data_IF_675565085540
#
_entry.id   IF_675565085540
#
_cell.length_a   1.000
_cell.length_b   1.000
_cell.length_c   1.000
_cell.angle_alpha   90.00
_cell.angle_beta   90.00
_cell.angle_gamma   90.00
#
_symmetry.space_group_name_H-M   'P 1'
#
loop_
_entity.id
_entity.type
_entity.pdbx_description
1 polymer ?
#
# COMPACT_ATOMS: atom_id res chain seq x y z
N UNK A 1 -16.51 18.60 11.13
CA UNK A 1 -15.41 17.52 11.16
C UNK A 1 -13.99 18.42 10.77
N UNK A 2 -13.12 17.91 10.90
CA UNK A 2 -11.52 18.53 10.17
C UNK A 2 -11.96 17.79 8.72
N UNK A 3 -11.47 19.14 7.65
CA UNK A 3 -11.59 18.75 6.27
C UNK A 3 -10.66 17.54 5.88
N UNK A 4 -9.54 16.65 6.51
CA UNK A 4 -8.70 15.45 6.41
C UNK A 4 -9.00 14.89 7.91
N UNK A 5 -8.41 13.50 7.87
CA UNK A 5 -7.74 12.95 9.53
C UNK A 5 -6.12 12.29 8.65
N UNK A 6 -5.01 12.65 9.66
CA UNK A 6 -4.12 12.10 9.35
C UNK A 6 -4.01 10.94 10.35
N UNK A 7 -3.60 10.09 9.11
CA UNK A 7 -3.38 8.36 8.93
C UNK A 7 -1.45 8.45 9.71
N UNK A 8 -1.09 8.97 8.90
CA UNK A 8 0.52 8.76 9.12
C UNK A 8 1.05 10.10 8.87
N UNK A 9 2.50 10.08 9.35
CA UNK A 9 3.22 11.29 9.41
C UNK A 9 4.41 11.27 9.80
N UNK A 10 5.88 11.72 9.29
CA UNK A 10 6.96 11.23 9.41
C UNK A 10 7.95 12.66 10.64
N UNK A 11 6.90 13.22 11.09
CA UNK A 11 6.98 14.52 11.97
C UNK A 11 7.49 14.13 13.65
N UNK A 12 7.38 12.95 14.21
CA UNK A 12 7.77 12.78 15.30
C UNK A 12 6.74 12.89 15.98
N UNK A 13 5.48 12.66 15.81
CA UNK A 13 4.27 13.14 16.10
C UNK A 13 4.04 11.12 16.67
N UNK A 14 2.31 11.02 17.04
CA UNK A 14 1.84 9.58 17.11
C UNK A 14 1.76 9.11 16.03
N UNK A 15 1.31 10.03 14.86
CA UNK A 15 0.90 9.64 13.65
C UNK A 15 1.94 9.15 13.23
N UNK A 16 2.96 8.67 13.44
CA UNK A 16 4.43 8.61 13.24
C UNK A 16 4.28 6.58 12.86
N UNK A 17 4.26 6.32 14.38
CA UNK A 17 3.96 4.92 14.42
C UNK A 17 5.62 4.74 14.01
N UNK A 18 6.07 3.13 14.36
CA UNK A 18 6.69 2.81 13.74
C UNK A 18 6.46 1.91 12.65
N UNK A 19 7.77 2.15 11.92
CA UNK A 19 7.98 1.87 10.40
C UNK A 19 8.52 0.39 10.53
N UNK A 20 8.69 -0.45 9.38
CA UNK A 20 9.63 -1.88 9.18
C UNK A 20 9.57 -2.06 7.46
N UNK A 21 10.74 -2.32 6.97
CA UNK A 21 10.54 -2.98 5.58
C UNK A 21 10.67 -4.63 5.64
N UNK A 22 10.06 -5.05 4.69
CA UNK A 22 9.90 -6.59 4.39
C UNK A 22 10.05 -6.64 3.04
N UNK A 23 10.84 -7.79 2.62
CA UNK A 23 11.14 -8.19 1.30
C UNK A 23 11.07 -8.97 1.16
N UNK A 24 10.84 -9.84 -0.20
CA UNK A 24 10.95 -11.32 -0.96
C UNK A 24 11.80 -12.43 -0.69
N UNK A 25 13.04 -11.89 -0.29
CA UNK A 25 14.12 -13.08 0.17
C UNK A 25 13.48 -14.44 1.78
N UNK A 26 12.10 -13.68 1.81
CA UNK A 26 11.59 -14.83 2.54
C UNK A 26 10.82 -15.71 1.94
N UNK A 27 10.94 -15.89 0.76
CA UNK A 27 10.40 -17.18 -0.08
C UNK A 27 11.28 -17.00 -1.16
N UNK A 28 12.44 -16.91 -1.36
CA UNK A 28 13.64 -17.19 -2.37
C UNK A 28 13.54 -16.33 -2.99
N UNK A 29 13.50 -14.68 -2.53
CA UNK A 29 13.35 -13.31 -3.51
C UNK A 29 15.39 -12.97 -3.67
N UNK A 30 15.60 -12.24 -4.43
CA UNK A 30 16.71 -11.32 -4.35
C UNK A 30 16.05 -9.40 -4.09
N UNK A 31 15.00 -9.10 -3.87
CA UNK A 31 14.55 -7.48 -3.70
C UNK A 31 15.48 -7.43 -2.06
N UNK A 32 15.65 -6.19 -2.38
CA UNK A 32 16.59 -5.68 -1.35
C UNK A 32 15.76 -3.91 -1.30
N UNK A 33 15.56 -3.73 0.26
CA UNK A 33 15.34 -2.39 0.47
C UNK A 33 15.98 -1.84 2.03
N UNK A 34 15.70 -0.52 2.09
CA UNK A 34 16.36 0.24 3.24
C UNK A 34 14.85 1.51 3.58
N UNK A 35 14.83 1.84 4.79
CA UNK A 35 13.77 2.74 5.14
C UNK A 35 14.68 3.63 6.00
N UNK A 36 14.62 4.54 5.65
CA UNK A 36 14.67 6.36 6.61
C UNK A 36 14.17 6.76 7.12
N UNK A 37 13.84 7.13 8.19
CA UNK A 37 12.88 8.05 8.94
C UNK A 37 13.80 9.65 9.25
N UNK A 38 13.24 10.59 8.88
CA UNK A 38 13.92 12.04 9.39
C UNK A 38 13.58 12.97 8.29
N UNK A 39 13.69 14.16 8.98
CA UNK A 39 13.52 15.54 8.35
C UNK A 39 11.89 15.51 7.59
N UNK A 40 11.45 14.94 8.86
CA UNK A 40 9.53 15.04 8.34
C UNK A 40 8.97 13.98 7.65
N UNK A 41 9.71 13.30 6.92
CA UNK A 41 9.58 12.23 5.78
C UNK A 41 10.38 11.25 5.92
N UNK A 42 9.76 10.19 5.50
CA UNK A 42 10.45 8.69 5.43
C UNK A 42 10.77 8.21 4.00
N UNK A 43 12.20 7.64 3.52
CA UNK A 43 12.60 7.52 2.32
C UNK A 43 12.57 6.20 2.26
N UNK A 44 11.80 5.51 1.62
CA UNK A 44 11.70 3.88 0.89
C UNK A 44 12.11 3.66 -0.16
N UNK A 45 13.71 3.09 -0.15
CA UNK A 45 14.01 2.98 -1.67
C UNK A 45 14.66 1.50 -1.41
N UNK A 46 15.17 0.71 -2.89
CA UNK A 46 16.03 -0.12 -2.64
C UNK A 46 15.58 -0.60 -4.37
N UNK A 47 15.67 -2.11 -4.67
CA UNK A 47 15.66 -2.46 -5.89
C UNK A 47 14.80 -3.77 -5.89
N UNK A 48 13.36 -4.22 -6.38
CA UNK A 48 12.63 -5.43 -6.42
C UNK A 48 13.17 -6.03 -8.05
N UNK A 49 13.56 -7.16 -7.66
CA UNK A 49 14.77 -8.09 -8.50
C UNK A 49 13.42 -9.16 -8.70
N UNK A 50 13.56 -9.98 -9.88
CA UNK A 50 13.13 -11.03 -10.55
C UNK A 50 13.55 -11.75 -9.44
N UNK A 51 12.70 -13.21 -8.82
CA UNK A 51 12.24 -14.31 -7.93
C UNK A 51 12.91 -15.30 -8.55
N UNK A 52 14.02 -15.86 -8.23
CA UNK A 52 14.73 -16.44 -9.21
C UNK A 52 13.69 -17.94 -10.20
N UNK A 53 13.23 -18.20 -9.23
CA UNK A 53 11.98 -20.01 -8.94
C UNK A 53 10.87 -19.65 -9.66
N UNK A 54 10.36 -18.35 -9.41
CA UNK A 54 9.24 -17.47 -10.53
C UNK A 54 9.29 -17.16 -11.65
N UNK A 55 10.36 -16.60 -12.02
CA UNK A 55 11.22 -16.12 -13.03
C UNK A 55 9.83 -14.65 -13.14
N UNK A 56 9.66 -14.28 -12.42
CA UNK A 56 8.20 -12.87 -12.19
C UNK A 56 9.40 -11.57 -11.00
N UNK A 57 9.03 -10.61 -11.40
CA UNK A 57 9.44 -9.53 -10.35
C UNK A 57 8.44 -9.84 -8.67
N UNK A 58 9.62 -9.61 -7.63
CA UNK A 58 9.51 -9.99 -6.38
C UNK A 58 8.45 -8.85 -5.64
N UNK A 59 9.25 -8.04 -4.74
CA UNK A 59 8.50 -7.22 -3.91
C UNK A 59 9.81 -6.53 -2.56
N UNK A 60 9.60 -5.52 -2.91
CA UNK A 60 9.64 -4.58 -1.10
C UNK A 60 8.63 -3.90 -0.63
N UNK A 61 8.36 -3.94 0.31
CA UNK A 61 7.12 -3.61 1.47
C UNK A 61 7.94 -2.60 2.14
N UNK A 62 7.58 -1.48 2.79
CA UNK A 62 6.99 -0.67 4.14
C UNK A 62 5.69 -0.86 4.69
N UNK A 63 5.96 -1.32 5.97
CA UNK A 63 4.50 -1.38 6.91
C UNK A 63 4.72 -0.61 7.89
N UNK A 64 3.74 0.03 8.31
CA UNK A 64 3.29 0.21 9.95
C UNK A 64 3.24 -0.84 11.17
N UNK A 65 3.88 -0.45 11.97
CA UNK A 65 3.42 -1.68 12.73
C UNK A 65 2.00 -1.19 13.27
N UNK A 66 1.24 -2.67 13.51
CA UNK A 66 -0.24 -2.70 14.03
C UNK A 66 -0.25 -2.54 15.32
N UNK A 67 -1.42 -2.33 16.01
CA UNK A 67 -1.64 -2.54 17.55
C UNK A 67 -1.84 -0.79 17.67
N UNK A 68 -2.13 -0.69 19.36
CA UNK A 68 -2.83 0.92 19.95
C UNK A 68 -1.38 1.61 19.72
N UNK A 69 -1.28 2.56 19.63
CA UNK A 69 -3.07 3.59 19.88
C UNK A 69 -3.59 2.97 18.29
N UNK A 70 -4.64 3.35 18.24
CA UNK A 70 -5.72 2.97 16.61
C UNK A 70 -4.87 3.71 15.44
N UNK A 71 -5.34 3.55 14.30
CA UNK A 71 -5.50 4.70 13.46
C UNK A 71 -6.59 5.40 13.46
N UNK A 72 -6.79 7.00 13.05
CA UNK A 72 -7.91 7.74 13.74
C UNK A 72 -8.99 7.39 12.61
N UNK A 73 -10.13 7.29 12.83
CA UNK A 73 -11.22 6.84 12.16
C UNK A 73 -11.90 7.89 10.40
N UNK A 74 -10.98 7.22 9.45
CA UNK A 74 -11.55 7.11 8.35
C UNK A 74 -13.19 7.29 7.57
N UNK A 75 -13.71 6.59 8.38
CA UNK A 75 -15.32 6.44 8.13
C UNK A 75 -16.05 8.00 8.06
N UNK A 76 -15.70 8.76 8.29
CA UNK A 76 -16.38 9.98 7.63
C UNK A 76 -16.49 10.62 6.57
N UNK A 77 -15.09 10.07 5.29
CA UNK A 77 -14.45 9.70 4.20
C UNK A 77 -14.95 8.90 3.65
N UNK A 78 -15.73 8.15 3.52
CA UNK A 78 -16.07 6.95 2.60
C UNK A 78 -16.90 7.34 1.36
N UNK A 79 -17.91 8.09 1.58
CA UNK A 79 -18.23 8.77 0.23
C UNK A 79 -17.93 9.85 -0.48
N UNK A 80 -17.42 9.55 -1.54
CA UNK A 80 -16.43 10.87 -2.75
C UNK A 80 -15.39 11.17 -2.07
N UNK A 81 -14.82 10.62 -0.73
CA UNK A 81 -13.48 10.99 -0.23
C UNK A 81 -12.11 9.93 -1.09
N UNK A 82 -11.41 10.09 -0.27
CA UNK A 82 -10.02 9.39 -0.46
C UNK A 82 -8.82 9.15 0.40
N UNK A 83 -7.76 8.51 0.03
CA UNK A 83 -6.80 8.91 0.94
C UNK A 83 -5.25 9.42 0.14
N UNK A 84 -5.05 10.26 0.96
CA UNK A 84 -4.36 11.18 -0.04
C UNK A 84 -2.58 11.28 0.85
N UNK A 85 -1.60 10.97 0.03
CA UNK A 85 0.22 11.03 0.40
C UNK A 85 0.55 11.71 -0.17
N UNK A 86 1.15 12.89 0.41
CA UNK A 86 1.89 13.31 0.12
C UNK A 86 3.77 13.01 -0.04
N UNK A 87 4.00 12.78 -1.61
CA UNK A 87 4.99 12.36 -1.48
C UNK A 87 5.53 12.92 -2.90
N UNK A 88 7.09 12.41 -3.31
CA UNK A 88 7.90 12.73 -4.21
C UNK A 88 8.79 10.77 -4.67
N UNK A 89 9.15 10.92 -5.79
CA UNK A 89 10.60 10.09 -6.30
C UNK A 89 11.51 10.48 -7.16
N UNK A 90 12.41 9.75 -7.01
CA UNK A 90 13.63 10.11 -7.28
C UNK A 90 13.90 9.02 -8.84
N UNK A 91 12.97 7.74 -8.40
CA UNK A 91 12.45 6.82 -9.74
C UNK A 91 11.06 7.41 -9.94
N UNK A 92 10.60 8.38 -10.75
CA UNK A 92 9.31 8.76 -11.03
C UNK A 92 8.95 7.53 -11.70
N UNK A 93 9.76 7.06 -12.85
CA UNK A 93 9.62 6.23 -13.95
C UNK A 93 9.02 4.35 -13.16
N UNK A 94 9.41 4.11 -12.18
CA UNK A 94 8.94 3.01 -11.56
C UNK A 94 7.26 2.70 -11.18
N UNK A 95 6.93 2.13 -12.12
CA UNK A 95 5.44 1.56 -12.24
C UNK A 95 5.09 0.86 -11.16
N UNK A 96 5.60 -0.05 -10.41
CA UNK A 96 5.76 -1.12 -9.03
C UNK A 96 4.73 -0.66 -8.01
N UNK A 97 5.05 0.92 -7.75
CA UNK A 97 4.59 1.37 -6.25
C UNK A 97 2.83 1.22 -5.96
N UNK A 98 2.57 0.41 -4.71
CA UNK A 98 1.30 0.60 -4.34
C UNK A 98 1.06 0.91 -3.20
N UNK A 99 -0.15 1.56 -2.61
CA UNK A 99 -0.13 1.45 -1.35
C UNK A 99 -1.28 1.00 -0.87
N UNK A 100 -1.47 0.57 -0.03
CA UNK A 100 -2.48 -0.82 1.15
C UNK A 100 -2.83 -0.32 2.02
N UNK A 101 -3.89 -0.91 3.14
CA UNK A 101 -4.14 -0.92 4.14
C UNK A 101 -5.08 -1.69 4.40
N UNK A 102 -4.71 -2.46 5.88
CA UNK A 102 -5.34 -3.43 6.00
C UNK A 102 -6.19 -3.29 7.40
N UNK A 103 -7.64 -3.78 7.57
CA UNK A 103 -8.85 -3.29 8.73
C UNK A 103 -9.11 -4.52 9.13
N UNK A 104 -9.79 -4.17 10.37
CA UNK A 104 -10.51 -4.99 10.96
C UNK A 104 -11.45 -5.81 10.20
N UNK A 105 -12.18 -6.92 10.47
CA UNK A 105 -13.15 -7.68 9.91
C UNK A 105 -12.62 -8.33 8.46
N UNK A 106 -11.69 -7.93 7.54
CA UNK A 106 -11.03 -8.10 6.44
C UNK A 106 -10.75 -9.76 6.08
N UNK A 107 -11.08 -10.61 5.16
CA UNK A 107 -10.89 -11.96 4.95
C UNK A 107 -9.96 -12.00 4.12
N UNK A 108 -9.67 -13.22 3.81
CA UNK A 108 -8.28 -13.34 2.62
C UNK A 108 -8.73 -14.08 1.89
N UNK A 109 -8.53 -13.43 0.68
CA UNK A 109 -9.35 -14.09 -0.91
C UNK A 109 -8.46 -14.99 -1.61
N UNK A 110 -8.91 -15.81 -2.18
CA UNK A 110 -8.34 -16.74 -3.05
C UNK A 110 -6.72 -16.47 -3.26
N UNK A 111 -5.91 -17.06 -3.59
CA UNK A 111 -4.56 -16.80 -4.15
C UNK A 111 -3.66 -15.97 -2.85
N UNK A 112 -4.48 -15.42 -1.70
CA UNK A 112 -3.65 -15.28 -0.60
C UNK A 112 -3.44 -15.95 -0.09
N UNK A 113 -1.99 -16.18 0.34
CA UNK A 113 -1.95 -17.21 1.23
C UNK A 113 -0.73 -16.54 2.67
N UNK A 114 -0.14 -15.67 1.88
CA UNK A 114 0.86 -15.03 2.62
C UNK A 114 0.54 -13.54 3.38
N UNK A 115 1.21 -13.11 4.97
CA UNK A 115 0.35 -11.84 5.39
C UNK A 115 -0.54 -11.48 5.78
N UNK A 116 -0.50 -10.45 6.52
CA UNK A 116 -2.09 -9.49 6.10
C UNK A 116 -3.03 -9.50 5.34
N UNK A 117 -4.56 -9.82 5.12
CA UNK A 117 -5.32 -9.06 4.07
C UNK A 117 -5.14 -7.58 4.78
N UNK A 118 -4.96 -7.35 3.22
CA UNK A 118 -4.93 -5.68 2.42
C UNK A 118 -5.83 -5.45 0.94
N UNK A 119 -6.83 -3.76 1.56
CA UNK A 119 -7.32 -3.19 0.42
C UNK A 119 -5.97 -2.49 -0.37
N UNK A 120 -5.41 -2.99 -1.88
CA UNK A 120 -4.53 -2.39 -2.25
C UNK A 120 -4.65 -1.67 -3.47
N UNK A 121 -4.16 -0.02 -3.93
CA UNK A 121 -4.31 0.49 -4.95
C UNK A 121 -3.14 0.62 -5.87
N UNK A 122 -3.02 1.05 -6.91
CA UNK A 122 -1.59 1.37 -7.71
C UNK A 122 -1.69 2.65 -7.66
N UNK A 123 -0.42 3.13 -7.37
CA UNK A 123 0.26 4.09 -6.33
C UNK A 123 1.07 4.79 -7.91
N UNK A 124 0.61 6.04 -8.72
CA UNK A 124 1.61 6.52 -10.27
C UNK A 124 2.02 7.91 -8.73
N UNK A 125 3.41 7.68 -8.78
CA UNK A 125 3.86 8.73 -8.40
C UNK A 125 4.67 9.80 -9.71
N UNK A 126 3.97 10.90 -9.68
CA UNK A 126 3.85 11.98 -10.87
C UNK A 126 5.73 12.67 -10.75
N UNK A 127 6.31 12.48 -9.95
CA UNK A 127 7.12 13.35 -10.02
C UNK A 127 8.45 13.90 -8.99
N UNK A 128 9.29 14.31 -9.61
CA UNK A 128 10.79 14.59 -8.28
C UNK A 128 10.31 15.91 -7.39
N UNK A 129 9.01 16.07 -7.50
CA UNK A 129 8.85 17.37 -6.54
C UNK A 129 7.68 17.10 -5.49
N UNK A 130 7.55 17.06 -3.75
CA UNK A 130 6.44 16.95 -3.46
C UNK A 130 5.09 17.10 -3.68
N UNK A 131 4.19 16.36 -4.37
CA UNK A 131 2.93 16.55 -4.78
C UNK A 131 2.13 15.72 -3.82
N UNK A 132 0.40 16.08 -4.17
CA UNK A 132 -0.59 14.76 -2.76
C UNK A 132 -1.33 13.91 -4.14
N UNK A 133 -0.96 12.95 -3.89
CA UNK A 133 -1.76 11.87 -4.79
C UNK A 133 -3.00 11.37 -3.96
N UNK A 134 -3.98 11.43 -5.13
CA UNK A 134 -5.42 11.18 -3.91
C UNK A 134 -5.81 9.67 -5.15
N UNK A 135 -6.15 9.20 -3.95
CA UNK A 135 -6.55 7.87 -4.19
C UNK A 135 -7.99 7.63 -4.19
N UNK A 136 -8.75 6.95 -4.83
CA UNK A 136 -10.80 7.10 -4.04
C UNK A 136 -10.68 5.81 -3.47
N UNK A 137 -11.40 5.79 -2.67
CA UNK A 137 -12.09 4.37 -1.52
C UNK A 137 -11.89 3.64 -2.56
N UNK A 138 -12.91 3.53 -3.50
CA UNK A 138 -13.35 2.76 -4.97
C UNK A 138 -11.96 2.61 -5.95
N UNK A 139 -11.10 2.49 -5.95
CA UNK A 139 -9.33 2.06 -6.20
C UNK A 139 -9.06 0.93 -5.82
N UNK A 140 -9.48 1.03 -4.48
CA UNK A 140 -8.34 -0.07 -3.74
C UNK A 140 -9.40 -1.52 -3.66
N UNK A 141 -8.88 -2.37 -4.06
CA UNK A 141 -9.14 -4.32 -4.01
C UNK A 141 -8.88 -4.76 -3.00
N UNK A 142 -9.44 -5.77 -2.61
CA UNK A 142 -8.88 -7.06 -1.78
C UNK A 142 -8.68 -8.08 -2.04
N UNK A 143 -9.17 -7.94 -3.93
CA UNK A 143 -8.89 -8.85 -4.63
C UNK A 143 -7.38 -9.56 -5.75
N UNK A 144 -6.44 -8.67 -4.62
CA UNK A 144 -5.38 -8.47 -5.60
C UNK A 144 -4.20 -10.05 -5.44
N UNK A 145 -3.41 -9.92 -6.61
CA UNK A 145 -2.55 -11.07 -6.46
C UNK A 145 -1.37 -11.30 -5.50
N UNK A 146 -0.66 -12.30 -4.79
CA UNK A 146 0.23 -11.75 -4.59
C UNK A 146 1.69 -12.07 -5.27
N UNK A 147 1.56 -12.28 -6.45
CA UNK A 147 2.48 -11.77 -7.41
C UNK A 147 2.80 -10.60 -8.14
N UNK A 148 1.46 -9.98 -8.33
CA UNK A 148 1.61 -8.58 -8.89
C UNK A 148 1.36 -7.51 -7.98
N UNK A 149 0.55 -7.96 -7.24
CA UNK A 149 -0.42 -7.15 -6.22
C UNK A 149 -1.10 -6.41 -7.11
N UNK A 150 -2.02 -6.73 -8.21
CA UNK A 150 -3.46 -6.25 -9.55
C UNK A 150 -4.11 -6.98 -9.22
N UNK A 151 -5.28 -6.83 -9.14
CA UNK A 151 -6.68 -7.46 -9.40
C UNK A 151 -7.33 -7.69 -10.69
N UNK A 152 -6.49 -7.38 -11.42
CA UNK A 152 -6.77 -7.50 -13.33
C UNK A 152 -6.02 -8.69 -13.94
N UNK A 153 -5.47 -9.70 -12.65
CA UNK A 153 -4.63 -10.67 -13.35
C UNK A 153 -4.43 -12.09 -12.97
N UNK A 154 -4.32 -13.26 -13.53
CA UNK A 154 -4.32 -14.24 -13.52
C UNK A 154 -3.18 -14.71 -12.50
N UNK A 155 -3.12 -15.91 -11.54
CA UNK A 155 -1.66 -16.59 -11.03
C UNK A 155 -1.16 -17.28 -11.85
N UNK A 156 -0.18 -18.01 -11.74
CA UNK A 156 0.57 -18.91 -12.25
C UNK A 156 -0.12 -19.78 -11.92
N UNK A 157 -0.66 -20.40 -10.78
CA UNK A 157 -1.81 -21.37 -10.32
C UNK A 157 -3.21 -21.16 -10.95
N UNK A 158 -3.73 -20.47 -11.62
CA UNK A 158 -4.61 -20.12 -12.59
C UNK A 158 -5.53 -19.42 -11.66
N UNK A 159 -5.66 -19.40 -10.89
CA UNK A 159 -6.43 -18.55 -9.49
C UNK A 159 -6.68 -16.73 -10.49
N UNK A 160 -8.18 -16.29 -10.67
CA UNK A 160 -8.22 -15.37 -11.57
C UNK A 160 -8.72 -14.18 -10.52
N UNK A 161 -8.03 -13.16 -10.52
CA UNK A 161 -8.73 -11.89 -9.39
C UNK A 161 -9.41 -11.09 -9.90
N UNK A 162 -10.06 -10.44 -9.09
CA UNK A 162 -11.12 -9.55 -9.73
C UNK A 162 -10.59 -8.37 -8.72
N UNK A 163 -11.04 -6.87 -9.89
CA UNK A 163 -11.19 -5.95 -8.53
C UNK A 163 -12.25 -5.72 -8.24
N UNK A 164 -12.29 -4.51 -7.07
CA UNK A 164 -13.25 -4.26 -6.56
C UNK A 164 -14.39 -3.54 -7.81
N UNK A 165 -15.73 -3.66 -7.52
CA UNK A 165 -16.27 -3.18 -8.19
C UNK A 165 -17.91 -3.35 -8.59
N UNK A 166 -18.92 -3.12 -9.14
CA UNK A 166 -20.40 -3.68 -8.97
C UNK A 166 -20.42 -5.23 -9.36
N UNK A 167 -19.44 -5.40 -10.01
CA UNK A 167 -19.49 -7.16 -10.23
C UNK A 167 -18.99 -8.28 -8.85
N UNK A 168 -18.22 -7.52 -8.15
CA UNK A 168 -17.38 -8.10 -7.19
C UNK A 168 -17.47 -6.85 -5.97
N UNK A 169 -18.41 -6.08 -5.33
CA UNK A 169 -18.69 -5.47 -3.91
C UNK A 169 -17.88 -6.21 -2.72
N UNK A 170 -17.54 -7.50 -2.53
CA UNK A 170 -17.46 -8.26 -1.74
C UNK A 170 -15.57 -7.96 -1.42
N UNK A 171 -15.09 -7.16 -2.60
CA UNK A 171 -13.90 -7.28 -2.56
C UNK A 171 -13.39 -5.80 -2.62
N UNK A 172 -14.45 -4.89 -2.46
CA UNK A 172 -14.25 -2.90 -1.93
C UNK A 172 -14.11 -3.29 -0.58
N UNK A 173 -13.48 -1.46 -0.30
CA UNK A 173 -13.57 -1.36 0.67
C UNK A 173 -15.04 -0.52 1.24
N UNK A 174 -15.17 -0.81 2.56
CA UNK A 174 -16.26 -0.25 3.24
C UNK A 174 -16.14 0.74 4.33
N UNK A 175 -17.18 1.32 5.00
CA UNK A 175 -17.36 2.43 5.97
C UNK A 175 -16.62 1.53 7.19
N UNK A 176 -16.94 0.39 7.60
CA UNK A 176 -16.68 -0.28 8.71
C UNK A 176 -15.39 -0.80 8.40
N UNK A 177 -14.72 -1.10 7.76
CA UNK A 177 -13.13 -0.59 6.85
C UNK A 177 -12.60 0.62 7.51
N UNK A 178 -13.19 1.71 7.12
CA UNK A 178 -12.46 2.72 7.25
C UNK A 178 -12.06 3.21 8.61
N UNK A 179 -13.23 2.88 9.29
CA UNK A 179 -13.81 2.82 10.67
C UNK A 179 -12.28 2.32 11.53
N UNK A 180 -11.57 1.06 11.00
CA UNK A 180 -11.07 -0.07 11.85
C UNK A 180 -9.45 -0.02 11.11
N UNK A 181 -9.14 1.03 10.77
CA UNK A 181 -7.26 0.61 10.12
C UNK A 181 -6.59 0.19 10.62
N UNK A 182 -6.25 -1.14 10.42
CA UNK A 182 -5.35 -1.98 11.81
C UNK A 182 -3.67 -1.56 10.79
N UNK A 183 -3.53 -1.11 9.63
CA UNK A 183 -2.35 -1.06 8.87
C UNK A 183 -2.10 -0.37 7.73
N UNK A 184 -1.42 0.41 7.76
CA UNK A 184 -0.71 1.24 6.35
C UNK A 184 0.71 0.63 5.65
N UNK A 185 0.64 0.51 4.25
CA UNK A 185 1.89 -0.24 3.49
C UNK A 185 1.96 0.83 2.43
N UNK A 186 3.45 0.62 2.04
CA UNK A 186 3.56 0.92 0.44
C UNK A 186 4.33 -0.22 0.23
N UNK A 187 4.17 -0.46 -0.86
CA UNK A 187 4.56 -2.01 -1.77
C UNK A 187 5.74 -1.17 -3.28
N UNK A 188 6.85 -1.83 -3.07
CA UNK A 188 7.34 -2.09 -4.34
C UNK A 188 7.05 -3.13 -5.20
N UNK A 189 6.22 -3.45 -5.98
CA UNK A 189 6.39 -4.85 -6.53
C UNK A 189 5.81 -4.87 -7.70
N UNK A 190 5.39 -6.64 -8.19
CA UNK A 190 5.78 -6.92 -9.34
C UNK A 190 5.91 -6.43 -10.28
N UNK A 191 7.01 -5.33 -10.55
CA UNK A 191 7.89 -4.64 -11.73
C UNK A 191 9.11 -4.92 -11.47
N UNK A 192 9.99 -5.13 -11.80
CA UNK A 192 11.36 -5.01 -11.74
C UNK A 192 12.46 -3.81 -11.80
N UNK A 193 13.12 -3.20 -11.03
CA UNK A 193 13.55 -1.85 -11.25
C UNK A 193 13.96 -1.38 -9.72
N UNK A 194 14.86 -0.53 -10.13
CA UNK A 194 15.04 0.80 -9.39
C UNK A 194 14.28 1.40 -8.71
N UNK A 195 13.64 1.72 -7.24
CA UNK A 195 12.54 2.25 -6.42
C UNK A 195 13.09 3.32 -5.11
N UNK A 196 12.61 4.78 -5.65
CA UNK A 196 13.08 5.52 -4.44
C UNK A 196 11.89 6.28 -4.28
N UNK A 197 10.75 6.16 -2.88
CA UNK A 197 10.31 7.04 -2.26
C UNK A 197 9.98 7.65 -1.23
N UNK A 198 9.88 9.20 -1.12
CA UNK A 198 9.61 9.94 0.07
C UNK A 198 8.27 10.12 0.15
N UNK A 199 7.80 9.83 1.14
CA UNK A 199 6.80 10.05 1.85
C UNK A 199 6.83 10.71 3.23
N UNK A 200 5.95 12.27 2.97
CA UNK A 200 5.58 12.94 4.22
C UNK A 200 4.60 12.48 5.11
N UNK A 201 3.19 12.15 4.64
CA UNK A 201 2.19 11.77 5.22
C UNK A 201 0.86 11.03 4.26
N UNK A 202 0.18 10.16 5.03
CA UNK A 202 -0.66 9.46 4.73
C UNK A 202 -2.57 10.68 5.30
N UNK A 203 -3.30 10.61 4.67
CA UNK A 203 -4.42 11.29 5.57
C UNK A 203 -5.46 10.70 4.43
N UNK A 204 -6.37 10.75 5.23
CA UNK A 204 -8.13 10.33 4.34
C UNK A 204 -8.81 11.91 4.74
N UNK A 205 -9.56 12.04 3.71
CA UNK A 205 -9.99 13.43 3.08
C UNK A 205 -10.99 13.87 2.01
N UNK A 206 -11.72 14.02 1.38
CA UNK A 206 -12.49 14.49 0.30
C UNK A 206 -11.87 14.33 -0.87
#
# INVERSE_FOLDING_TARGET
APDTVVLASFDGGAPQRLWFVMNDPVMGGASHSSLAVGNSSATFGGRCEIVPFLAAPGFCKMSSAGGPPLFPDASPFFEGGAMHLLLRSSTPAYAGYKVAFSAEGMLRQPGQSHGTPEFKADLVVPSTSFSSVRLPWTSFSAGTSEYSGRCDTTDPTGIQHHCCGPDHPELCPTRSHLAAIQGLSIWAEGVQGDFELELRSIAAGP
#
